data_IF_171912950227
#
_entry.id   IF_171912950227
#
_cell.length_a   1.000
_cell.length_b   1.000
_cell.length_c   1.000
_cell.angle_alpha   90.00
_cell.angle_beta   90.00
_cell.angle_gamma   90.00
#
_symmetry.space_group_name_H-M   'P 1'
#
loop_
_entity.id
_entity.type
_entity.pdbx_description
1 polymer ?
#
# COMPACT_ATOMS: atom_id res chain seq x y z
N UNK A 1 -14.06 -0.87 8.88
CA UNK A 1 -13.53 0.88 9.53
C UNK A 1 -14.27 1.75 9.15
N UNK A 2 -14.09 2.31 7.63
CA UNK A 2 -14.75 3.44 6.95
C UNK A 2 -16.36 3.62 7.72
N UNK A 3 -17.24 2.51 7.43
CA UNK A 3 -18.81 2.56 7.64
C UNK A 3 -18.61 2.72 9.04
N UNK A 4 -18.07 2.58 10.18
CA UNK A 4 -18.46 2.45 11.63
C UNK A 4 -17.65 4.03 11.99
N UNK A 5 -16.68 5.16 10.66
CA UNK A 5 -16.65 6.17 11.33
C UNK A 5 -17.35 6.96 10.59
N UNK A 6 -18.64 6.71 9.52
CA UNK A 6 -19.17 7.57 8.43
C UNK A 6 -20.69 7.74 9.34
N UNK A 7 -20.28 8.42 10.61
CA UNK A 7 -21.49 9.24 10.96
C UNK A 7 -21.22 10.73 10.64
N UNK A 8 -22.41 10.82 9.92
CA UNK A 8 -21.75 12.16 9.09
C UNK A 8 -23.54 12.76 8.71
N UNK A 9 -23.56 13.66 9.19
CA UNK A 9 -24.86 14.72 8.69
C UNK A 9 -25.11 14.34 6.90
N UNK A 10 -24.41 14.46 6.49
CA UNK A 10 -24.87 13.96 5.17
C UNK A 10 -24.82 12.62 4.59
N UNK A 11 -25.61 11.87 4.36
CA UNK A 11 -25.10 10.60 3.99
C UNK A 11 -24.38 10.49 2.58
N UNK A 12 -24.29 11.44 2.22
CA UNK A 12 -23.90 10.97 0.43
C UNK A 12 -22.42 11.38 0.59
N UNK A 13 -21.84 11.72 1.64
CA UNK A 13 -20.29 11.92 2.48
C UNK A 13 -19.69 11.33 2.99
N UNK A 14 -20.53 10.11 3.32
CA UNK A 14 -20.24 9.47 4.31
C UNK A 14 -19.33 7.60 3.41
N UNK A 15 -18.36 7.21 4.69
CA UNK A 15 -17.45 6.32 3.98
C UNK A 15 -16.72 6.78 3.56
N UNK A 16 -16.30 5.96 2.29
CA UNK A 16 -15.12 6.27 1.37
C UNK A 16 -15.53 7.47 0.40
N UNK A 17 -16.85 8.21 0.68
CA UNK A 17 -17.20 9.08 -0.29
C UNK A 17 -16.62 10.69 0.20
N UNK A 18 -15.35 10.73 1.23
CA UNK A 18 -14.81 11.43 1.58
C UNK A 18 -13.68 12.50 0.60
N UNK A 19 -12.81 13.03 0.62
CA UNK A 19 -12.06 13.71 0.15
C UNK A 19 -10.58 12.47 -0.13
N UNK A 20 -10.32 12.05 -1.23
CA UNK A 20 -9.31 11.41 -2.03
C UNK A 20 -8.36 11.43 -0.84
N UNK A 21 -7.46 12.05 -0.66
CA UNK A 21 -6.34 12.13 0.28
C UNK A 21 -6.56 11.83 1.23
N UNK A 22 -7.91 12.21 2.07
CA UNK A 22 -8.47 11.03 3.35
C UNK A 22 -8.91 9.74 3.45
N UNK A 23 -9.62 9.55 1.97
CA UNK A 23 -10.21 7.96 2.39
C UNK A 23 -9.15 6.79 2.89
N UNK A 24 -8.34 6.56 2.82
CA UNK A 24 -7.13 5.69 3.05
C UNK A 24 -6.83 5.67 4.38
N UNK A 25 -6.85 7.13 5.02
CA UNK A 25 -6.10 7.05 6.42
C UNK A 25 -6.57 6.05 7.44
N UNK A 26 -7.75 5.84 7.48
CA UNK A 26 -8.52 4.83 8.93
C UNK A 26 -8.13 3.39 8.39
N UNK A 27 -7.69 3.46 7.08
CA UNK A 27 -7.35 1.76 6.98
C UNK A 27 -5.72 1.45 7.23
N UNK A 28 -4.96 2.74 6.37
CA UNK A 28 -3.60 2.89 6.90
C UNK A 28 -2.86 3.07 8.16
N UNK A 29 -3.82 3.52 9.21
CA UNK A 29 -4.09 3.61 10.24
C UNK A 29 -3.66 2.35 11.14
N UNK A 30 -5.11 1.53 10.81
CA UNK A 30 -5.62 0.30 11.34
C UNK A 30 -4.47 -0.69 10.97
N UNK A 31 -3.38 -0.32 9.97
CA UNK A 31 -2.45 -1.43 9.71
C UNK A 31 -1.17 -1.07 10.66
N UNK A 32 -1.45 -0.24 11.15
CA UNK A 32 -0.31 -0.19 12.44
C UNK A 32 -0.46 -0.98 13.79
N UNK A 33 -1.61 -1.19 14.12
CA UNK A 33 -2.33 -2.22 14.89
C UNK A 33 -1.57 -3.70 14.42
N UNK A 34 -2.06 -3.67 13.27
CA UNK A 34 -1.44 -5.15 12.66
C UNK A 34 -0.05 -5.76 12.39
N UNK A 35 0.91 -4.89 13.01
CA UNK A 35 2.44 -5.20 12.68
C UNK A 35 2.79 -4.89 14.87
N UNK A 36 2.02 -4.61 15.63
CA UNK A 36 2.08 -4.48 17.11
C UNK A 36 2.14 -5.29 17.86
N UNK A 37 3.41 -5.88 18.46
CA UNK A 37 3.27 -7.73 19.44
C UNK A 37 2.31 -7.60 20.61
N UNK A 38 2.34 -6.31 21.07
CA UNK A 38 1.30 -6.02 22.04
C UNK A 38 -0.75 -6.59 21.54
N UNK A 39 -1.06 -5.57 20.28
CA UNK A 39 -2.54 -5.87 20.14
C UNK A 39 -2.22 -7.24 19.25
N UNK A 40 -1.17 -7.65 18.71
CA UNK A 40 -1.12 -9.09 18.67
C UNK A 40 -1.30 -10.31 19.66
N UNK A 41 -1.04 -10.27 20.03
CA UNK A 41 -0.55 -11.14 21.41
C UNK A 41 -2.39 -11.16 22.18
N UNK A 42 -2.74 -9.64 21.83
CA UNK A 42 -4.31 -9.71 22.36
C UNK A 42 -5.24 -10.73 22.20
N UNK A 43 -4.97 -10.35 20.17
CA UNK A 43 -6.27 -11.20 19.32
C UNK A 43 -6.09 -12.07 18.74
N UNK A 44 -4.42 -12.45 19.03
CA UNK A 44 -4.09 -13.83 18.69
C UNK A 44 -5.00 -15.02 19.01
N UNK A 45 -5.06 -16.01 18.90
CA UNK A 45 -4.95 -17.62 19.52
C UNK A 45 -5.39 -18.76 18.57
N UNK A 46 -4.78 -19.93 18.63
CA UNK A 46 -5.02 -20.96 18.36
C UNK A 46 -6.21 -21.14 17.92
N UNK A 47 -6.41 -21.54 16.76
CA UNK A 47 -8.22 -21.81 16.50
C UNK A 47 -8.94 -23.00 17.26
N UNK A 48 -7.57 -24.32 17.69
CA UNK A 48 -8.15 -25.53 18.40
C UNK A 48 -7.67 -25.35 20.02
N UNK A 49 -6.78 -24.83 20.45
CA UNK A 49 -6.30 -24.69 21.61
C UNK A 49 -6.38 -23.38 22.58
N UNK A 50 -6.86 -22.40 21.98
CA UNK A 50 -6.82 -21.04 22.30
C UNK A 50 -5.50 -20.57 22.91
N UNK A 51 -4.50 -21.21 22.84
CA UNK A 51 -2.77 -20.45 23.16
C UNK A 51 -2.32 -19.47 22.37
N UNK A 52 -2.42 -18.84 23.14
CA UNK A 52 -1.64 -17.27 22.42
C UNK A 52 -0.17 -17.31 21.52
N UNK A 53 -0.04 -16.78 20.48
CA UNK A 53 1.17 -16.53 20.20
C UNK A 53 2.37 -15.95 20.82
N UNK A 54 3.58 -16.46 20.55
CA UNK A 54 4.59 -16.46 21.99
C UNK A 54 4.95 -15.28 21.14
N UNK A 55 5.43 -14.54 22.53
CA UNK A 55 5.80 -12.57 22.19
C UNK A 55 7.16 -13.19 21.68
N UNK A 56 8.12 -13.65 21.73
CA UNK A 56 9.13 -13.45 21.07
C UNK A 56 9.22 -14.05 19.28
N UNK A 57 8.30 -14.62 19.28
CA UNK A 57 7.38 -14.64 17.86
C UNK A 57 7.07 -13.44 16.98
N UNK A 58 6.22 -12.77 17.70
CA UNK A 58 5.44 -11.32 17.40
C UNK A 58 6.55 -10.46 17.11
N UNK A 59 7.68 -10.36 17.95
CA UNK A 59 8.20 -9.46 17.98
C UNK A 59 9.73 -9.44 16.64
N UNK A 60 9.86 -10.97 16.67
CA UNK A 60 10.65 -11.34 14.90
C UNK A 60 10.00 -10.97 13.73
N UNK A 61 8.36 -11.19 13.94
CA UNK A 61 7.61 -10.79 13.16
C UNK A 61 7.19 -9.32 12.98
N UNK A 62 7.21 -8.41 13.90
CA UNK A 62 8.00 -6.94 13.90
C UNK A 62 8.68 -6.68 13.39
N UNK A 63 9.95 -7.19 13.97
CA UNK A 63 10.79 -6.64 13.10
C UNK A 63 11.19 -7.40 12.17
N UNK A 64 11.02 -8.18 11.51
CA UNK A 64 10.74 -8.91 9.64
C UNK A 64 9.72 -7.83 8.70
N UNK A 65 9.08 -6.73 9.04
CA UNK A 65 8.29 -6.21 8.38
C UNK A 65 8.87 -5.16 8.12
N UNK A 66 10.19 -4.95 8.80
CA UNK A 66 11.31 -3.45 8.77
C UNK A 66 12.40 -4.34 7.68
N UNK A 67 12.47 -4.83 7.25
CA UNK A 67 13.32 -5.53 6.36
C UNK A 67 12.94 -5.57 4.69
N UNK A 68 13.80 -4.96 3.91
CA UNK A 68 13.45 -4.38 3.12
C UNK A 68 12.24 -3.11 2.47
N UNK A 69 11.65 -2.15 4.09
CA UNK A 69 11.38 -1.04 3.58
C UNK A 69 11.30 -0.12 2.69
N UNK A 70 12.43 -0.18 2.49
CA UNK A 70 13.31 1.03 1.45
C UNK A 70 13.05 0.41 -0.01
N UNK A 71 13.38 -0.47 -0.31
CA UNK A 71 12.63 -1.26 -1.82
C UNK A 71 11.36 -0.95 -1.47
N UNK A 72 10.51 -1.33 -0.55
CA UNK A 72 8.86 -0.89 -1.23
C UNK A 72 8.45 0.49 -1.21
N UNK A 73 9.18 1.43 -0.34
CA UNK A 73 8.89 2.67 -0.49
C UNK A 73 9.29 3.23 -2.04
N UNK A 74 10.62 2.55 -2.27
CA UNK A 74 11.01 3.44 -3.98
C UNK A 74 9.93 2.60 -4.60
N UNK A 75 9.09 1.40 -4.14
CA UNK A 75 8.08 0.24 -5.41
C UNK A 75 6.87 1.71 -5.29
N UNK A 76 6.46 1.64 -4.49
CA UNK A 76 5.44 2.83 -3.92
C UNK A 76 5.94 4.26 -4.47
N UNK A 77 6.74 4.80 -4.74
CA UNK A 77 7.13 6.08 -5.00
C UNK A 77 7.11 6.19 -7.19
N UNK A 78 7.91 5.00 -7.44
CA UNK A 78 7.38 4.58 -9.02
C UNK A 78 6.27 4.41 -8.89
N UNK A 79 5.28 3.99 -8.73
CA UNK A 79 3.66 3.70 -8.96
C UNK A 79 3.08 5.37 -9.05
N UNK A 80 3.26 6.17 -7.94
CA UNK A 80 3.09 7.37 -8.03
C UNK A 80 3.35 8.04 -8.54
N UNK A 81 4.73 7.99 -8.95
CA UNK A 81 5.12 8.95 -10.13
C UNK A 81 4.45 8.82 -11.36
N UNK A 82 4.17 7.47 -11.88
CA UNK A 82 3.80 6.55 -13.42
C UNK A 82 2.54 7.41 -13.07
N UNK A 83 1.50 7.33 -12.46
CA UNK A 83 -0.06 7.86 -12.09
C UNK A 83 0.05 8.72 -12.32
N UNK A 84 0.80 9.95 -11.89
CA UNK A 84 1.08 11.29 -12.49
C UNK A 84 1.60 11.80 -13.85
N UNK A 85 2.45 11.07 -14.42
CA UNK A 85 3.32 10.82 -15.37
C UNK A 85 2.00 10.19 -16.72
N UNK A 86 1.16 9.62 -16.37
CA UNK A 86 0.38 8.95 -17.17
C UNK A 86 -1.18 9.79 -17.32
N UNK A 87 -1.26 10.81 -16.33
CA UNK A 87 -2.42 11.11 -15.88
C UNK A 87 -2.23 13.09 -16.39
N UNK A 88 -1.00 13.19 -16.57
CA UNK A 88 -0.72 15.05 -16.82
C UNK A 88 -1.24 15.24 -18.22
N UNK A 89 -0.11 15.19 -19.11
CA UNK A 89 -0.59 16.18 -20.54
C UNK A 89 -0.68 15.00 -21.17
N UNK A 90 -0.96 14.79 -22.75
CA UNK A 90 -1.58 14.07 -23.69
C UNK A 90 -1.48 14.63 -24.81
N UNK A 91 -1.16 14.09 -25.83
CA UNK A 91 -0.70 12.38 -26.08
C UNK A 91 0.45 12.32 -25.37
N UNK A 92 0.61 11.14 -24.83
CA UNK A 92 1.81 10.57 -24.25
C UNK A 92 2.96 10.39 -25.41
N UNK A 93 3.80 11.10 -25.03
CA UNK A 93 5.16 11.16 -26.57
C UNK A 93 5.67 9.69 -26.39
N UNK A 94 5.89 8.79 -25.54
CA UNK A 94 6.27 7.25 -25.89
C UNK A 94 5.09 6.26 -25.02
N UNK A 95 5.40 5.22 -24.98
CA UNK A 95 4.76 3.63 -24.47
C UNK A 95 5.04 3.93 -22.90
N UNK A 96 3.89 2.97 -22.41
CA UNK A 96 3.94 3.47 -21.08
C UNK A 96 4.94 2.52 -20.38
N UNK A 97 4.95 1.27 -21.30
CA UNK A 97 6.58 0.43 -20.67
C UNK A 97 7.87 1.58 -20.64
N UNK A 98 8.53 2.47 -21.43
CA UNK A 98 9.36 3.66 -21.64
C UNK A 98 9.44 4.24 -20.52
N UNK A 99 8.39 4.87 -20.47
CA UNK A 99 7.95 6.28 -18.98
C UNK A 99 8.47 5.24 -17.49
N UNK A 100 8.02 3.96 -17.29
CA UNK A 100 8.17 2.88 -16.61
C UNK A 100 9.49 2.63 -16.36
N UNK A 101 10.52 2.43 -17.01
CA UNK A 101 11.71 2.32 -17.31
C UNK A 101 12.52 3.45 -16.86
N UNK A 102 12.22 4.64 -17.67
CA UNK A 102 12.69 6.15 -17.31
C UNK A 102 12.56 5.97 -15.61
N UNK A 103 11.38 6.19 -14.66
CA UNK A 103 11.29 6.34 -13.51
C UNK A 103 11.77 5.41 -12.59
N UNK A 104 11.59 4.08 -13.01
CA UNK A 104 12.50 3.25 -12.65
C UNK A 104 14.09 3.31 -12.50
N UNK A 105 14.82 3.65 -13.57
CA UNK A 105 16.16 3.85 -13.71
C UNK A 105 16.55 5.26 -12.39
N UNK A 106 15.61 6.10 -12.40
CA UNK A 106 15.99 7.78 -12.05
C UNK A 106 15.76 7.02 -10.22
N UNK A 107 14.63 6.13 -9.87
CA UNK A 107 14.20 6.70 -8.61
C UNK A 107 14.28 5.01 -7.75
N UNK A 108 14.61 3.79 -8.22
CA UNK A 108 14.19 2.58 -7.94
C UNK A 108 16.14 2.07 -7.86
N UNK A 109 16.55 1.70 -6.93
CA UNK A 109 17.94 0.45 -6.37
C UNK A 109 18.17 -0.30 -7.12
N UNK A 110 17.28 -1.06 -8.32
CA UNK A 110 17.06 -2.55 -8.63
C UNK A 110 16.93 -1.92 -10.22
N UNK A 111 17.32 -2.55 -10.50
CA UNK A 111 16.70 -2.26 -12.69
C UNK A 111 15.23 -2.83 -12.47
N UNK A 112 14.62 -1.99 -14.07
CA UNK A 112 13.76 -2.74 -14.55
C UNK A 112 13.41 -3.62 -14.93
N UNK A 113 13.09 -4.82 -14.99
CA UNK A 113 13.21 -5.87 -15.54
C UNK A 113 12.93 -6.06 -16.89
N UNK A 114 13.66 -6.33 -18.16
CA UNK A 114 13.83 -6.41 -19.46
C UNK A 114 12.46 -6.91 -19.86
N UNK A 115 11.73 -6.81 -20.97
CA UNK A 115 11.06 -7.82 -21.37
C UNK A 115 10.02 -7.64 -20.40
N UNK A 116 9.16 -7.07 -19.68
CA UNK A 116 8.28 -7.10 -18.60
C UNK A 116 7.73 -5.25 -19.61
N UNK A 117 6.20 -5.68 -18.68
CA UNK A 117 5.22 -4.77 -18.58
C UNK A 117 4.36 -4.76 -17.53
N UNK A 118 4.21 -4.85 -16.21
CA UNK A 118 3.95 -4.92 -14.77
C UNK A 118 2.89 -4.15 -15.02
N UNK A 119 3.05 -2.79 -15.23
CA UNK A 119 2.24 -1.19 -15.27
C UNK A 119 0.84 -1.97 -15.99
N UNK A 120 0.49 -3.19 -16.58
CA UNK A 120 -0.43 -3.69 -17.50
C UNK A 120 -1.16 -4.23 -16.56
N UNK A 121 -0.60 -4.76 -15.10
CA UNK A 121 -1.19 -5.28 -14.24
C UNK A 121 -1.72 -4.72 -13.14
N UNK A 122 -1.40 -3.55 -13.01
CA UNK A 122 -1.48 -2.74 -11.76
C UNK A 122 -2.90 -2.14 -12.15
N UNK A 123 -3.63 -2.41 -10.83
CA UNK A 123 -5.27 -2.00 -11.67
C UNK A 123 -5.59 -0.44 -11.06
N UNK A 124 -5.24 -0.13 -9.85
CA UNK A 124 -5.56 1.61 -9.99
C UNK A 124 -5.02 2.18 -10.70
N UNK A 125 -3.91 1.78 -11.85
CA UNK A 125 -3.73 2.74 -12.72
C UNK A 125 -4.82 3.13 -14.22
N UNK A 126 -5.66 2.01 -14.08
CA UNK A 126 -6.93 2.16 -14.97
C UNK A 126 -8.64 1.70 -14.70
N UNK A 127 -8.53 2.42 -13.19
CA UNK A 127 -9.50 2.62 -12.63
C UNK A 127 -10.06 4.05 -12.76
#
# INVERSE_FOLDING_TARGET
MHSMLARTKYQHVTGTRCSTDFAEVPSTLMEYFSTDPRVLQDVSCHFRTGEKLPINLLEKYAASRKIFSGPDIQSQLCYSLLDQRLHANHPLGCSTTKIMKEIYAEHHSLPFPEGTAWQHRFSHLVN
#
